data_IF_144986599299
#
_entry.id   IF_144986599299
#
_cell.length_a   1.000
_cell.length_b   1.000
_cell.length_c   1.000
_cell.angle_alpha   90.00
_cell.angle_beta   90.00
_cell.angle_gamma   90.00
#
_symmetry.space_group_name_H-M   'P 1'
#
loop_
_entity.id
_entity.type
_entity.pdbx_description
1 polymer ?
#
# COMPACT_ATOMS: atom_id res chain seq x y z
N UNK A 1 31.48 -13.93 -6.89
CA UNK A 1 30.42 -14.58 -7.18
C UNK A 1 30.11 -14.89 -6.22
N UNK A 2 30.69 -16.03 -5.29
CA UNK A 2 29.78 -16.99 -4.23
C UNK A 2 29.88 -16.08 -2.84
N UNK A 3 31.05 -14.85 -2.61
CA UNK A 3 30.54 -14.49 -1.44
C UNK A 3 29.44 -13.15 -1.58
N UNK A 4 29.17 -12.87 -2.71
CA UNK A 4 27.94 -12.26 -2.84
C UNK A 4 26.69 -12.76 -2.49
N UNK A 5 26.81 -14.09 -2.92
CA UNK A 5 25.60 -14.86 -2.54
C UNK A 5 25.38 -14.90 -0.72
N UNK A 6 26.66 -14.90 -0.38
CA UNK A 6 26.77 -15.62 0.73
C UNK A 6 26.10 -14.00 1.64
N UNK A 7 26.48 -12.77 1.35
CA UNK A 7 25.85 -11.86 1.90
C UNK A 7 24.73 -11.76 1.73
N UNK A 8 23.54 -12.11 0.86
CA UNK A 8 22.50 -11.66 0.42
C UNK A 8 21.81 -12.73 1.34
N UNK A 9 22.29 -14.17 1.43
CA UNK A 9 21.71 -15.03 1.96
C UNK A 9 21.55 -14.87 3.73
N UNK A 10 22.39 -14.10 4.00
CA UNK A 10 22.87 -13.98 5.57
C UNK A 10 21.93 -12.39 5.82
N UNK A 11 21.44 -11.41 4.53
CA UNK A 11 20.64 -10.79 4.76
C UNK A 11 19.11 -11.20 5.16
N UNK A 12 18.65 -11.99 4.40
CA UNK A 12 17.49 -12.73 4.39
C UNK A 12 17.56 -13.91 4.79
N UNK A 13 17.14 -14.36 6.28
CA UNK A 13 17.92 -15.24 7.01
C UNK A 13 16.30 -16.25 7.32
N UNK A 14 15.13 -15.57 6.72
CA UNK A 14 14.17 -16.31 6.79
C UNK A 14 13.70 -17.09 5.50
N UNK A 15 14.34 -16.74 4.68
CA UNK A 15 13.75 -17.33 3.05
C UNK A 15 14.27 -18.87 3.52
N UNK A 16 13.60 -19.47 1.81
CA UNK A 16 14.12 -21.29 1.97
C UNK A 16 15.33 -20.83 0.87
N UNK A 17 16.46 -21.10 0.74
CA UNK A 17 17.25 -21.46 0.07
C UNK A 17 16.85 -21.14 -1.53
N UNK A 18 15.65 -22.09 -1.78
CA UNK A 18 15.00 -22.36 -2.90
C UNK A 18 14.43 -20.92 -3.66
N UNK A 19 13.91 -19.83 -2.73
CA UNK A 19 13.27 -18.63 -2.36
C UNK A 19 14.74 -17.64 -3.07
N UNK A 20 15.78 -17.76 -2.11
CA UNK A 20 16.97 -17.05 -2.41
C UNK A 20 17.76 -17.27 -3.89
N UNK A 21 17.93 -18.57 -4.72
CA UNK A 21 18.38 -19.11 -5.80
C UNK A 21 17.17 -18.28 -6.57
N UNK A 22 16.11 -18.67 -5.83
CA UNK A 22 14.75 -18.01 -7.79
C UNK A 22 14.88 -16.18 -7.31
N UNK A 23 15.34 -15.90 -6.29
CA UNK A 23 15.44 -14.01 -6.71
C UNK A 23 16.31 -13.53 -7.04
N UNK A 24 17.66 -14.46 -7.06
CA UNK A 24 18.94 -14.11 -7.86
C UNK A 24 18.54 -14.64 -8.82
N UNK A 25 17.76 -15.44 -9.84
CA UNK A 25 17.74 -15.53 -11.11
C UNK A 25 17.09 -15.01 -11.54
N UNK A 26 16.12 -14.26 -10.92
CA UNK A 26 15.76 -12.95 -11.52
C UNK A 26 16.03 -11.73 -11.37
N UNK A 27 16.69 -11.28 -10.56
CA UNK A 27 17.75 -10.33 -10.41
C UNK A 27 19.25 -10.61 -9.63
N UNK A 28 20.23 -10.90 -10.34
CA UNK A 28 21.39 -11.37 -9.64
C UNK A 28 22.02 -10.20 -8.95
N UNK A 29 21.53 -9.06 -8.85
CA UNK A 29 22.05 -8.36 -7.64
C UNK A 29 20.81 -8.08 -6.49
N UNK A 30 20.08 -8.93 -6.23
CA UNK A 30 18.56 -8.51 -5.43
C UNK A 30 19.77 -8.36 -3.66
N UNK A 31 19.40 -7.31 -3.26
CA UNK A 31 19.35 -6.93 -2.04
C UNK A 31 18.24 -7.77 -1.02
N UNK A 32 18.42 -6.90 0.24
CA UNK A 32 17.38 -7.31 1.26
C UNK A 32 15.88 -7.13 0.91
N UNK A 33 14.78 -8.17 0.64
CA UNK A 33 13.65 -8.02 -0.16
C UNK A 33 12.64 -8.29 1.03
N UNK A 34 11.03 -7.76 1.17
CA UNK A 34 10.00 -7.86 1.97
C UNK A 34 8.61 -7.97 0.83
N UNK A 35 7.80 -8.41 1.64
CA UNK A 35 6.57 -8.40 1.13
C UNK A 35 5.87 -6.86 1.34
N UNK A 36 4.91 -6.06 0.48
CA UNK A 36 4.27 -5.05 0.62
C UNK A 36 4.08 -4.65 1.97
N UNK A 37 3.21 -5.69 2.79
CA UNK A 37 2.83 -5.39 4.10
C UNK A 37 3.63 -5.77 5.13
N UNK A 38 4.75 -6.13 5.15
CA UNK A 38 5.91 -5.91 6.01
C UNK A 38 6.94 -4.89 5.60
N UNK A 39 7.06 -4.31 4.69
CA UNK A 39 7.08 -2.43 4.64
C UNK A 39 6.32 -1.79 5.41
N UNK A 40 5.08 -1.59 4.49
CA UNK A 40 4.33 -1.10 5.45
C UNK A 40 4.34 -0.99 6.76
N UNK A 41 4.39 -2.19 7.47
CA UNK A 41 4.66 -2.27 8.76
C UNK A 41 5.47 -1.82 9.63
N UNK A 42 6.61 -1.91 8.31
CA UNK A 42 8.03 -0.74 9.13
C UNK A 42 7.89 0.51 8.45
N UNK A 43 7.08 1.64 8.16
CA UNK A 43 7.01 2.84 7.68
C UNK A 43 7.57 3.21 6.35
N UNK A 44 7.39 2.25 5.37
CA UNK A 44 7.72 2.13 4.32
C UNK A 44 7.39 2.01 3.03
N UNK A 45 6.87 2.23 2.08
CA UNK A 45 5.97 2.56 0.72
C UNK A 45 6.66 1.55 0.08
N UNK A 46 6.46 0.95 -0.93
CA UNK A 46 6.86 0.96 -2.55
C UNK A 46 6.41 2.13 -3.50
N UNK A 47 7.44 2.06 -3.87
CA UNK A 47 7.37 3.49 -5.06
C UNK A 47 6.51 3.66 -6.24
N UNK A 48 5.56 4.50 -6.39
CA UNK A 48 4.50 4.42 -7.85
C UNK A 48 5.48 3.76 -9.27
N UNK A 49 4.95 3.07 -9.70
CA UNK A 49 5.77 2.33 -11.18
C UNK A 49 6.31 0.86 -10.53
N UNK A 50 7.16 1.06 -9.29
CA UNK A 50 7.88 -0.33 -9.09
C UNK A 50 7.18 -1.50 -9.43
N UNK A 51 8.03 -2.43 -9.70
CA UNK A 51 7.80 -3.92 -10.24
C UNK A 51 8.81 -4.96 -9.32
N UNK A 52 7.73 -5.55 -8.35
CA UNK A 52 8.25 -6.64 -7.22
C UNK A 52 8.88 -7.66 -8.04
N UNK A 53 9.71 -8.58 -7.68
CA UNK A 53 10.14 -9.80 -7.52
C UNK A 53 9.11 -10.78 -6.77
N UNK A 54 9.46 -11.94 -7.76
CA UNK A 54 8.65 -13.56 -7.50
C UNK A 54 9.33 -13.97 -6.13
N UNK A 55 8.65 -14.53 -5.20
CA UNK A 55 8.93 -15.96 -4.94
C UNK A 55 8.00 -16.71 -4.21
N UNK A 56 7.97 -18.22 -4.35
CA UNK A 56 7.54 -19.13 -3.64
C UNK A 56 6.54 -18.69 -2.06
N UNK A 57 5.37 -18.37 -1.54
CA UNK A 57 4.90 -18.17 -0.67
C UNK A 57 4.14 -19.65 -0.11
N UNK A 58 4.03 -20.25 0.77
CA UNK A 58 3.19 -21.06 1.55
C UNK A 58 1.45 -20.37 1.88
N UNK A 59 0.74 -21.51 0.85
CA UNK A 59 -0.70 -20.83 1.59
C UNK A 59 -0.93 -22.30 2.12
N UNK A 60 -1.22 -21.49 3.85
CA UNK A 60 -2.04 -22.58 5.00
C UNK A 60 -3.35 -22.56 5.35
N UNK A 61 -3.87 -23.27 5.88
CA UNK A 61 -5.21 -23.73 6.33
C UNK A 61 -5.52 -23.90 7.37
N UNK A 62 -5.91 -24.21 8.64
CA UNK A 62 -6.51 -24.80 9.77
C UNK A 62 -6.68 -26.55 9.52
N UNK A 63 -5.70 -27.01 9.83
CA UNK A 63 -5.36 -28.76 9.91
C UNK A 63 -6.66 -29.01 10.62
N UNK A 64 -7.70 -30.46 9.75
CA UNK A 64 -9.08 -30.78 9.98
C UNK A 64 -9.01 -32.22 10.27
N UNK A 65 -9.51 -33.03 11.42
CA UNK A 65 -10.05 -33.96 11.67
C UNK A 65 -10.49 -34.97 10.18
N UNK A 66 -11.04 -36.28 10.27
CA UNK A 66 -11.88 -37.11 9.51
C UNK A 66 -13.17 -36.62 9.58
N UNK A 67 -13.98 -35.71 10.82
CA UNK A 67 -15.03 -35.37 10.92
C UNK A 67 -15.54 -33.76 10.83
N UNK A 68 -14.13 -33.41 10.08
CA UNK A 68 -14.31 -31.87 9.86
C UNK A 68 -13.34 -30.90 10.95
N UNK A 69 -13.38 -31.39 12.12
CA UNK A 69 -13.30 -30.88 13.01
C UNK A 69 -11.77 -29.65 13.22
N UNK A 70 -11.16 -28.60 13.46
CA UNK A 70 -10.01 -28.10 14.10
C UNK A 70 -9.21 -29.08 14.90
N UNK A 71 -7.65 -29.59 14.51
CA UNK A 71 -7.39 -30.05 15.38
C UNK A 71 -6.62 -28.91 15.75
N UNK A 72 -6.13 -28.78 17.01
CA UNK A 72 -5.93 -28.32 18.04
C UNK A 72 -4.48 -28.40 18.40
N UNK A 73 -2.89 -27.27 18.74
CA UNK A 73 -1.91 -27.54 19.04
C UNK A 73 -1.92 -27.60 20.58
N UNK A 74 -0.46 -27.88 21.12
CA UNK A 74 -0.62 -28.47 22.95
C UNK A 74 -1.22 -26.94 23.46
N UNK A 75 -1.44 -25.45 22.74
CA UNK A 75 -1.74 -24.32 23.44
C UNK A 75 -3.45 -23.99 23.46
N UNK A 76 -4.03 -24.53 22.44
CA UNK A 76 -4.95 -24.79 22.30
C UNK A 76 -5.42 -23.97 20.76
N UNK A 77 -4.41 -23.68 20.04
CA UNK A 77 -4.95 -23.31 18.61
C UNK A 77 -4.83 -23.93 18.01
N UNK A 78 -5.66 -23.64 16.77
CA UNK A 78 -5.96 -24.54 15.50
C UNK A 78 -4.29 -25.00 14.90
N UNK A 79 -3.98 -25.65 14.59
CA UNK A 79 -2.71 -26.66 14.08
C UNK A 79 -2.67 -26.30 12.38
N UNK A 80 -2.34 -25.61 12.00
CA UNK A 80 -1.90 -25.40 10.58
C UNK A 80 -1.42 -25.80 9.34
N UNK A 81 -1.54 -26.22 8.34
CA UNK A 81 -0.63 -27.36 7.37
C UNK A 81 -0.79 -26.32 6.18
N UNK A 82 0.51 -26.72 5.35
CA UNK A 82 0.42 -25.96 4.13
C UNK A 82 -0.35 -26.90 3.04
N UNK A 83 -0.79 -26.11 2.35
CA UNK A 83 -2.01 -26.99 1.32
C UNK A 83 -1.23 -26.68 -0.06
N UNK A 84 -0.65 -25.65 -0.38
CA UNK A 84 -0.51 -25.44 -1.64
C UNK A 84 1.13 -24.13 -1.88
N UNK A 85 1.36 -23.77 -2.23
CA UNK A 85 2.20 -22.79 -2.75
C UNK A 85 1.81 -21.88 -4.02
N UNK A 86 1.72 -20.43 -3.51
CA UNK A 86 1.60 -19.77 -4.58
C UNK A 86 2.93 -18.59 -4.80
N UNK A 87 2.39 -17.97 -6.14
CA UNK A 87 3.47 -16.91 -6.71
C UNK A 87 3.08 -15.82 -5.65
N UNK A 88 3.93 -14.94 -4.41
CA UNK A 88 4.37 -13.74 -4.00
C UNK A 88 4.75 -12.52 -4.47
N UNK A 89 5.06 -11.42 -4.27
CA UNK A 89 5.38 -10.40 -4.99
C UNK A 89 6.43 -9.82 -3.66
N UNK A 90 7.60 -9.44 -3.69
CA UNK A 90 8.17 -8.53 -2.99
C UNK A 90 8.78 -7.67 -3.76
N UNK A 91 9.88 -6.94 -2.69
CA UNK A 91 10.42 -5.47 -3.22
C UNK A 91 11.29 -5.42 -2.46
N UNK A 92 12.19 -4.68 -3.03
CA UNK A 92 13.83 -4.62 -2.42
C UNK A 92 13.62 -3.05 -1.73
N UNK A 93 15.07 -3.39 -1.08
CA UNK A 93 14.86 -1.15 -0.19
C UNK A 93 14.64 -0.23 -0.90
N UNK A 94 15.46 -0.45 -2.01
CA UNK A 94 15.98 0.89 -3.26
C UNK A 94 14.45 1.65 -3.70
N UNK A 95 13.21 0.26 -3.97
CA UNK A 95 12.60 0.78 -4.18
C UNK A 95 11.40 1.23 -3.50
N UNK A 96 11.68 1.34 -2.21
CA UNK A 96 10.69 1.56 -0.86
C UNK A 96 10.88 3.23 -0.70
N UNK A 97 10.20 4.20 -0.17
CA UNK A 97 10.14 5.36 0.28
C UNK A 97 9.45 5.73 1.40
N UNK A 98 10.16 6.73 2.38
CA UNK A 98 9.28 6.71 3.58
C UNK A 98 7.98 7.26 3.74
N UNK A 99 7.27 7.00 3.99
CA UNK A 99 5.45 7.30 4.12
C UNK A 99 5.66 8.81 4.54
N UNK A 100 7.01 9.62 5.47
CA UNK A 100 6.45 10.68 5.96
C UNK A 100 6.70 11.83 4.14
N UNK A 101 7.81 11.35 3.72
CA UNK A 101 8.04 12.15 2.08
C UNK A 101 6.83 11.73 1.31
N UNK A 102 5.77 10.74 1.43
CA UNK A 102 5.07 10.58 0.15
C UNK A 102 3.96 12.25 0.36
N UNK A 103 3.77 12.67 -0.93
CA UNK A 103 3.18 14.13 -1.22
C UNK A 103 2.15 13.77 -0.62
N UNK A 104 1.34 14.33 0.13
CA UNK A 104 -0.22 14.37 0.57
C UNK A 104 -0.80 14.60 -0.27
N UNK A 105 -2.21 13.96 -0.61
CA UNK A 105 -2.88 14.63 -1.35
C UNK A 105 -3.80 15.60 -0.56
N UNK A 106 -3.67 16.82 -2.09
CA UNK A 106 -4.13 18.13 -2.06
C UNK A 106 -4.39 18.36 -0.39
N UNK A 107 -3.67 18.78 0.06
CA UNK A 107 -3.71 20.14 1.30
C UNK A 107 -5.07 20.95 1.24
N UNK A 108 -5.99 20.93 1.89
CA UNK A 108 -6.57 22.06 1.86
C UNK A 108 -6.08 23.22 1.69
N UNK A 109 -6.45 24.49 1.52
CA UNK A 109 -5.41 25.61 1.66
C UNK A 109 -5.63 25.88 2.95
N UNK A 110 -4.39 26.31 3.25
CA UNK A 110 -4.41 26.58 5.17
C UNK A 110 -5.31 27.78 5.60
N UNK A 111 -6.27 27.83 6.32
CA UNK A 111 -7.22 28.62 7.18
C UNK A 111 -6.65 30.18 6.82
N UNK A 112 -6.01 30.47 5.68
CA UNK A 112 -5.97 31.93 5.79
C UNK A 112 -7.21 32.57 5.10
N UNK A 113 -8.11 32.95 6.03
CA UNK A 113 -9.34 33.97 5.33
C UNK A 113 -9.23 34.90 4.53
N UNK A 114 -8.10 35.42 4.32
CA UNK A 114 -7.44 37.19 3.60
C UNK A 114 -7.07 36.15 2.54
N UNK A 115 -6.46 35.36 2.18
CA UNK A 115 -5.62 35.15 0.79
C UNK A 115 -7.03 33.89 -0.06
N UNK A 116 -7.72 33.32 0.91
CA UNK A 116 -9.20 32.19 0.62
C UNK A 116 -10.14 33.34 -0.25
N UNK A 117 -10.57 34.46 0.58
CA UNK A 117 -11.02 35.33 -0.16
C UNK A 117 -10.53 36.19 -1.39
N UNK A 118 -9.69 36.35 -1.51
CA UNK A 118 -8.96 37.12 -2.87
C UNK A 118 -9.08 35.80 -3.59
N UNK A 119 -8.98 34.83 -3.35
CA UNK A 119 -9.03 33.54 -4.27
C UNK A 119 -10.02 33.08 -5.23
N UNK A 120 -11.28 32.72 -3.98
CA UNK A 120 -12.57 32.76 -4.79
C UNK A 120 -13.29 34.49 -5.21
N UNK A 121 -12.88 35.39 -5.19
CA UNK A 121 -13.10 36.55 -5.53
C UNK A 121 -12.51 36.40 -7.09
N UNK A 122 -11.51 36.08 -7.82
CA UNK A 122 -10.50 36.13 -8.33
C UNK A 122 -11.48 35.02 -9.59
N UNK A 123 -11.86 33.79 -9.18
CA UNK A 123 -12.05 33.02 -9.82
C UNK A 123 -13.58 33.22 -9.94
N UNK A 124 -14.83 34.20 -8.91
CA UNK A 124 -16.10 34.27 -9.28
C UNK A 124 -16.15 35.33 -10.10
N UNK A 125 -15.22 36.63 -10.50
CA UNK A 125 -14.83 37.20 -11.13
C UNK A 125 -14.22 36.74 -12.59
N UNK A 126 -13.48 35.79 -12.98
CA UNK A 126 -13.21 35.31 -14.14
C UNK A 126 -14.03 34.23 -14.77
N UNK A 127 -15.24 33.35 -13.95
CA UNK A 127 -15.73 32.29 -14.31
C UNK A 127 -17.23 33.36 -15.12
N UNK A 128 -17.14 32.64 -16.23
CA UNK A 128 -19.09 33.08 -17.03
C UNK A 128 -19.91 32.72 -16.18
N UNK A 129 -20.07 31.80 -15.26
CA UNK A 129 -20.77 30.62 -14.75
C UNK A 129 -21.24 31.83 -13.15
N UNK A 130 -22.16 32.27 -13.02
CA UNK A 130 -22.41 32.50 -11.54
C UNK A 130 -22.18 31.41 -10.18
N UNK A 131 -21.30 32.04 -10.24
CA UNK A 131 -21.06 31.31 -8.33
C UNK A 131 -21.19 32.19 -7.10
N UNK A 132 -22.18 30.90 -6.09
CA UNK A 132 -22.76 31.52 -5.07
C UNK A 132 -22.05 30.73 -3.56
N UNK A 133 -22.10 31.60 -2.70
CA UNK A 133 -21.85 30.41 -1.40
C UNK A 133 -23.37 30.95 -0.94
N UNK A 134 -24.09 29.42 -0.34
CA UNK A 134 -25.21 29.23 -0.02
C UNK A 134 -25.19 28.89 1.51
N UNK A 135 -25.32 30.00 2.37
CA UNK A 135 -25.15 29.60 3.75
C UNK A 135 -25.95 28.32 4.47
N UNK A 136 -26.91 27.66 3.40
CA UNK A 136 -27.89 26.18 3.76
C UNK A 136 -28.26 25.57 2.73
N UNK A 137 -27.66 24.78 2.74
CA UNK A 137 -27.72 23.62 1.17
C UNK A 137 -27.75 22.66 2.16
N UNK A 138 -29.20 21.99 2.14
CA UNK A 138 -29.69 20.33 2.44
C UNK A 138 -28.58 19.74 1.28
N UNK A 139 -27.52 19.71 1.92
CA UNK A 139 -26.31 19.07 0.43
C UNK A 139 -26.77 17.39 0.59
N UNK A 140 -27.53 16.81 -0.01
CA UNK A 140 -27.73 15.50 -0.15
C UNK A 140 -26.14 15.19 -0.78
N UNK A 141 -25.53 13.76 0.29
CA UNK A 141 -24.18 13.21 0.42
C UNK A 141 -22.79 13.43 0.41
N UNK A 142 -23.08 14.68 1.54
CA UNK A 142 -21.60 15.17 1.84
C UNK A 142 -20.53 16.01 0.94
N UNK A 143 -21.14 16.29 -0.28
CA UNK A 143 -20.35 17.02 -0.81
C UNK A 143 -20.11 18.87 -0.82
N UNK A 144 -19.45 19.23 -0.96
CA UNK A 144 -19.31 20.48 -0.39
C UNK A 144 -19.62 22.20 -1.93
N UNK A 145 -20.48 21.60 -2.54
CA UNK A 145 -20.84 22.02 -3.76
C UNK A 145 -21.54 21.56 -4.88
N UNK A 146 -22.55 22.21 -5.51
CA UNK A 146 -23.27 21.40 -6.47
C UNK A 146 -23.48 22.72 -7.69
N UNK A 147 -23.42 21.87 -8.96
CA UNK A 147 -23.91 22.85 -10.64
C UNK A 147 -25.28 22.51 -10.57
N UNK A 148 -26.05 23.32 -10.89
CA UNK A 148 -27.17 23.53 -11.31
C UNK A 148 -27.73 24.44 -12.49
N UNK A 149 -27.86 23.76 -13.40
CA UNK A 149 -27.99 24.12 -14.98
C UNK A 149 -29.67 24.83 -14.89
N UNK A 150 -30.55 24.96 -14.11
CA UNK A 150 -31.58 25.70 -13.88
C UNK A 150 -31.61 26.97 -12.92
N UNK A 151 -30.68 27.47 -12.39
CA UNK A 151 -30.67 28.70 -12.09
C UNK A 151 -29.83 29.97 -12.23
N UNK A 152 -30.22 30.92 -13.28
CA UNK A 152 -29.80 31.71 -13.77
C UNK A 152 -29.81 32.77 -12.66
#
# INVERSE_FOLDING_TARGET
MFKSYLKFVASCPHYSSRNLRFLQKQKPDVGFVGSFGAWKNQGYHVKKGEHGLKIFMPCTRDKKDVNGNKILDKNGKPKQEIYAFKLGTVFETHQLVEYENLSKPVAYVPDNPDDNRKLFFSITKASDVPIKVLETAQMCSGANGFYSPTTK
#
